data_IF_009823611039
#
_entry.id   IF_009823611039
#
_cell.length_a   1.000
_cell.length_b   1.000
_cell.length_c   1.000
_cell.angle_alpha   90.00
_cell.angle_beta   90.00
_cell.angle_gamma   90.00
#
_symmetry.space_group_name_H-M   'P 1'
#
loop_
_entity.id
_entity.type
_entity.pdbx_description
1 polymer ?
#
# COMPACT_ATOMS: atom_id res chain seq x y z
N UNK A 1 -7.56 -22.10 4.14
CA UNK A 1 -7.74 -20.83 3.80
C UNK A 1 -7.01 -19.71 4.87
N UNK A 2 -5.89 -18.90 4.39
CA UNK A 2 -5.18 -18.33 5.64
C UNK A 2 -6.45 -17.33 5.52
N UNK A 3 -7.41 -17.21 6.72
CA UNK A 3 -7.57 -15.91 7.14
C UNK A 3 -6.64 -14.60 7.71
N UNK A 4 -6.45 -13.93 6.33
CA UNK A 4 -5.93 -12.17 6.83
C UNK A 4 -6.61 -11.36 7.78
N UNK A 5 -6.60 -11.47 8.44
CA UNK A 5 -7.01 -10.47 9.78
C UNK A 5 -6.76 -9.20 9.76
N UNK A 6 -7.63 -8.15 10.39
CA UNK A 6 -7.68 -6.88 9.77
C UNK A 6 -6.53 -6.52 10.31
N UNK A 7 -5.70 -6.77 11.96
CA UNK A 7 -4.30 -6.42 11.66
C UNK A 7 -3.23 -6.90 10.75
N UNK A 8 -3.50 -7.93 10.29
CA UNK A 8 -2.18 -8.17 8.94
C UNK A 8 -2.59 -7.20 8.17
N UNK A 9 -3.94 -6.78 7.82
CA UNK A 9 -4.15 -5.66 6.82
C UNK A 9 -3.67 -3.97 6.54
N UNK A 10 -3.78 -4.10 8.44
CA UNK A 10 -2.88 -2.59 8.89
C UNK A 10 -1.48 -2.61 8.87
N UNK A 11 -0.83 -3.69 9.37
CA UNK A 11 0.97 -4.18 8.99
C UNK A 11 0.73 -4.25 7.33
N UNK A 12 0.13 -4.83 6.33
CA UNK A 12 0.31 -4.52 5.00
C UNK A 12 0.46 -2.66 4.65
N UNK A 13 -0.66 -1.80 5.00
CA UNK A 13 -0.48 -0.96 4.83
C UNK A 13 0.59 0.06 5.04
N UNK A 14 1.36 -0.53 6.44
CA UNK A 14 1.89 0.31 7.17
C UNK A 14 3.06 0.24 6.22
N UNK A 15 3.56 -1.32 5.91
CA UNK A 15 4.66 -1.53 4.97
C UNK A 15 4.74 -0.85 3.65
N UNK A 16 3.46 -0.87 3.10
CA UNK A 16 3.32 -0.11 1.83
C UNK A 16 3.72 1.59 1.71
N UNK A 17 3.26 2.41 3.28
CA UNK A 17 3.56 3.83 3.27
C UNK A 17 5.07 3.62 3.81
N UNK A 18 5.58 2.75 4.29
CA UNK A 18 7.21 2.86 4.39
C UNK A 18 8.44 2.86 3.40
N UNK A 19 7.41 2.09 2.45
CA UNK A 19 8.09 1.82 0.54
C UNK A 19 7.69 2.79 -0.02
N UNK A 20 6.71 3.55 0.14
CA UNK A 20 6.13 4.71 -0.61
C UNK A 20 7.22 5.88 -0.13
N UNK A 21 7.64 6.09 1.23
CA UNK A 21 8.35 7.07 1.62
C UNK A 21 9.58 6.68 1.21
N UNK A 22 10.28 5.85 1.22
CA UNK A 22 11.90 5.03 0.34
C UNK A 22 11.46 5.45 -0.79
N UNK A 23 11.01 4.70 -1.24
CA UNK A 23 11.45 5.17 -3.01
C UNK A 23 11.06 7.29 -3.62
N UNK A 24 10.22 7.58 -2.48
CA UNK A 24 9.91 9.17 -2.72
C UNK A 24 11.45 9.73 -2.19
N UNK A 25 12.30 8.96 -1.30
CA UNK A 25 13.23 9.55 -0.44
C UNK A 25 14.40 9.35 -1.77
N UNK A 26 14.29 8.69 -2.60
CA UNK A 26 15.49 8.19 -3.45
C UNK A 26 14.69 9.41 -5.19
N UNK A 27 15.93 9.82 -5.50
CA UNK A 27 15.84 10.83 -7.20
C UNK A 27 16.04 9.62 -8.11
N UNK A 28 14.67 10.09 -8.94
CA UNK A 28 15.01 9.54 -10.57
C UNK A 28 13.60 9.02 -10.55
N UNK A 29 12.93 8.85 -11.82
CA UNK A 29 12.08 8.44 -12.70
C UNK A 29 11.23 7.14 -12.37
N UNK A 30 12.50 6.68 -12.36
CA UNK A 30 11.51 5.12 -11.46
C UNK A 30 11.47 4.74 -10.53
N UNK A 31 11.93 5.84 -9.34
CA UNK A 31 11.76 5.75 -7.85
C UNK A 31 10.48 6.55 -7.81
N UNK A 32 10.06 7.41 -8.52
CA UNK A 32 8.82 8.22 -8.79
C UNK A 32 7.73 6.86 -9.32
N UNK A 33 8.04 6.17 -9.98
CA UNK A 33 6.99 5.74 -10.79
C UNK A 33 6.75 3.92 -9.45
N UNK A 34 8.19 3.78 -9.40
CA UNK A 34 7.95 2.68 -8.07
C UNK A 34 6.91 3.54 -6.69
N UNK A 35 7.06 4.24 -6.69
CA UNK A 35 6.16 5.02 -5.85
C UNK A 35 4.64 4.86 -5.87
N UNK A 36 4.67 5.75 -7.11
CA UNK A 36 3.00 5.59 -7.46
C UNK A 36 2.94 4.55 -7.73
N UNK A 37 3.15 2.98 -8.38
CA UNK A 37 2.45 2.11 -8.39
C UNK A 37 2.75 0.95 -7.19
N UNK A 38 3.19 1.21 -6.36
CA UNK A 38 2.67 1.42 -4.45
C UNK A 38 1.50 1.81 -3.87
N UNK A 39 1.35 3.11 -4.50
CA UNK A 39 0.31 4.03 -4.04
C UNK A 39 -0.99 3.79 -4.61
N UNK A 40 -1.12 3.52 -5.87
CA UNK A 40 -2.02 2.46 -6.58
C UNK A 40 -2.79 1.26 -5.74
N UNK A 41 -1.79 0.55 -5.75
CA UNK A 41 -1.75 -0.70 -4.86
C UNK A 41 -2.39 -0.51 -3.46
N UNK A 42 -2.02 0.13 -2.30
CA UNK A 42 -2.69 0.41 -1.35
C UNK A 42 -3.97 1.43 -0.88
N UNK A 43 -4.46 2.10 -2.16
CA UNK A 43 -5.61 2.58 -2.84
C UNK A 43 -6.40 1.70 -3.14
N UNK A 44 -5.98 0.45 -3.87
CA UNK A 44 -6.75 -0.28 -4.13
C UNK A 44 -7.22 -1.34 -3.16
N UNK A 45 -6.69 -1.55 -1.99
CA UNK A 45 -6.68 -2.57 -0.76
C UNK A 45 -7.56 -1.49 -0.04
N UNK A 46 -7.42 -0.48 0.45
CA UNK A 46 -8.51 0.70 1.10
C UNK A 46 -9.48 0.49 0.31
N UNK A 47 -9.85 0.56 -1.24
CA UNK A 47 -11.29 0.51 -1.95
C UNK A 47 -11.76 -0.51 -1.56
N UNK A 48 -10.98 -1.91 -1.28
CA UNK A 48 -12.06 -3.18 -0.86
C UNK A 48 -11.85 -3.22 0.47
N UNK A 49 -11.37 -2.89 1.58
CA UNK A 49 -11.39 -2.44 2.91
C UNK A 49 -13.12 -1.73 3.25
N UNK A 50 -13.14 -0.63 2.53
CA UNK A 50 -14.09 -0.24 2.64
C UNK A 50 -15.67 -0.07 2.02
N UNK A 51 -15.30 -1.56 0.87
CA UNK A 51 -16.57 -2.46 0.92
C UNK A 51 -16.88 -3.18 1.40
N UNK A 52 -15.87 -4.02 2.39
CA UNK A 52 -16.45 -4.88 3.21
C UNK A 52 -16.93 -4.16 4.32
N UNK A 53 -16.97 -3.13 4.85
CA UNK A 53 -17.61 -2.22 6.12
C UNK A 53 -18.58 -1.59 5.86
N UNK A 54 -19.23 -1.83 4.93
CA UNK A 54 -20.67 -1.31 3.98
C UNK A 54 -21.78 -2.40 3.81
#
# INVERSE_FOLDING_TARGET
MVEISNSDIERILSCLDIAIKHYKSMSGLRNSTHAWAIGQLKDKINRKLNKQQK
#
